data_IF_182354941972
#
_entry.id   IF_182354941972
#
_cell.length_a   1.000
_cell.length_b   1.000
_cell.length_c   1.000
_cell.angle_alpha   90.00
_cell.angle_beta   90.00
_cell.angle_gamma   90.00
#
_symmetry.space_group_name_H-M   'P 1'
#
loop_
_entity.id
_entity.type
_entity.pdbx_description
1 polymer ?
#
# COMPACT_ATOMS: atom_id res chain seq x y z
N UNK A 1 -14.27 5.48 -10.99
CA UNK A 1 -13.60 4.23 -10.74
C UNK A 1 -13.81 3.97 -9.49
N UNK A 2 -14.41 2.66 -9.17
CA UNK A 2 -15.08 2.09 -8.21
C UNK A 2 -14.16 2.17 -6.64
N UNK A 3 -14.56 2.08 -5.62
CA UNK A 3 -13.68 1.43 -4.65
C UNK A 3 -14.03 0.45 -4.15
N UNK A 4 -12.85 -0.53 -4.09
CA UNK A 4 -13.43 -2.05 -3.73
C UNK A 4 -13.05 -1.93 -2.26
N UNK A 5 -14.61 -2.79 -1.76
CA UNK A 5 -14.41 -2.85 -0.49
C UNK A 5 -14.27 -4.18 0.09
N UNK A 6 -12.81 -4.45 0.75
CA UNK A 6 -12.47 -5.60 1.10
C UNK A 6 -12.31 -6.29 2.95
N UNK A 7 -13.19 -7.33 3.11
CA UNK A 7 -13.70 -8.08 2.50
C UNK A 7 -14.99 -7.97 1.90
N UNK A 8 -16.19 -6.79 2.18
CA UNK A 8 -17.08 -7.22 1.71
C UNK A 8 -17.87 -7.23 0.41
N UNK A 9 -17.14 -6.72 -0.72
CA UNK A 9 -17.19 -7.02 -1.83
C UNK A 9 -16.81 -8.32 -2.51
N UNK A 10 -16.09 -9.39 -1.37
CA UNK A 10 -16.06 -10.15 -1.75
C UNK A 10 -17.24 -11.01 -1.53
N UNK A 11 -17.37 -12.12 -2.31
CA UNK A 11 -18.74 -13.11 -1.79
C UNK A 11 -18.14 -14.19 -1.29
N UNK A 12 -18.05 -13.89 0.01
CA UNK A 12 -17.39 -14.66 1.14
C UNK A 12 -18.02 -14.34 2.45
N UNK A 13 -18.09 -15.29 3.43
CA UNK A 13 -19.28 -15.48 5.11
C UNK A 13 -18.22 -14.29 5.48
N UNK A 14 -19.23 -12.81 5.56
CA UNK A 14 -19.41 -11.55 6.24
C UNK A 14 -19.70 -12.13 7.58
N UNK A 15 -20.14 -13.15 8.09
CA UNK A 15 -20.53 -13.59 9.85
C UNK A 15 -19.00 -13.96 10.38
N UNK A 16 -17.96 -13.99 9.54
CA UNK A 16 -16.61 -15.22 10.37
C UNK A 16 -15.68 -14.01 10.76
N UNK A 17 -15.21 -14.09 12.06
CA UNK A 17 -13.89 -13.50 12.46
C UNK A 17 -12.86 -13.06 11.17
N UNK A 18 -12.39 -14.39 10.82
CA UNK A 18 -11.33 -14.98 9.84
C UNK A 18 -11.79 -15.66 8.49
N UNK A 19 -11.75 -14.58 7.58
CA UNK A 19 -11.61 -15.17 6.26
C UNK A 19 -11.07 -15.43 5.23
N UNK A 20 -11.45 -16.38 4.49
CA UNK A 20 -10.06 -16.75 3.39
C UNK A 20 -10.83 -16.35 1.54
N UNK A 21 -9.67 -15.82 1.10
CA UNK A 21 -10.01 -15.62 -0.46
C UNK A 21 -9.40 -16.18 -1.47
N UNK A 22 -9.31 -17.15 -2.57
CA UNK A 22 -7.98 -17.13 -3.46
C UNK A 22 -8.52 -15.86 -4.75
N UNK A 23 -7.68 -15.12 -4.22
CA UNK A 23 -7.68 -14.21 -5.61
C UNK A 23 -6.72 -14.71 -7.00
N UNK A 24 -7.93 -14.72 -8.06
CA UNK A 24 -7.30 -14.81 -9.09
C UNK A 24 -7.54 -13.87 -10.33
N UNK A 25 -6.92 -13.49 -11.04
CA UNK A 25 -7.59 -12.42 -12.18
C UNK A 25 -5.91 -12.64 -13.41
N UNK A 26 -6.45 -12.47 -14.90
CA UNK A 26 -5.83 -12.61 -15.95
C UNK A 26 -5.98 -10.87 -17.12
N UNK A 27 -6.23 -10.31 -15.79
CA UNK A 27 -6.36 -8.70 -16.50
C UNK A 27 -5.55 -7.87 -15.26
N UNK A 28 -4.48 -7.27 -15.99
CA UNK A 28 -4.02 -6.16 -14.92
C UNK A 28 -4.53 -5.56 -14.37
N UNK A 29 -4.42 -4.59 -12.69
CA UNK A 29 -5.32 -3.79 -12.80
C UNK A 29 -4.40 -2.68 -11.96
N UNK A 30 -4.11 -1.15 -12.58
CA UNK A 30 -3.34 0.12 -12.33
C UNK A 30 -3.97 0.96 -11.09
N UNK A 31 -3.50 1.27 -9.90
CA UNK A 31 -4.23 2.41 -8.99
C UNK A 31 -5.56 2.03 -8.52
N UNK A 32 -5.62 0.51 -8.35
CA UNK A 32 -7.53 0.03 -7.87
C UNK A 32 -7.14 0.84 -6.31
N UNK A 33 -8.67 1.58 -6.35
CA UNK A 33 -9.12 1.97 -4.49
C UNK A 33 -9.85 0.88 -4.15
N UNK A 34 -8.27 0.67 -2.82
CA UNK A 34 -8.71 -0.66 -2.18
C UNK A 34 -8.99 -0.08 -0.49
N UNK A 35 -10.43 -0.55 0.19
CA UNK A 35 -10.62 -0.09 1.08
C UNK A 35 -10.30 -0.91 1.87
N UNK A 36 -9.48 -1.13 2.78
CA UNK A 36 -9.44 -2.68 3.66
C UNK A 36 -10.29 -2.39 5.49
N UNK A 37 -11.47 -3.19 5.31
CA UNK A 37 -12.29 -3.06 6.51
C UNK A 37 -11.74 -3.77 7.64
N UNK A 38 -11.18 -5.02 7.02
CA UNK A 38 -10.19 -6.03 8.34
C UNK A 38 -8.40 -5.79 7.54
N UNK A 39 -7.98 -6.06 8.81
CA UNK A 39 -6.90 -6.89 7.77
C UNK A 39 -6.17 -7.34 7.45
N UNK A 40 -5.24 -8.11 6.69
CA UNK A 40 -4.84 -9.05 5.91
C UNK A 40 -3.63 -8.99 5.42
N UNK A 41 -3.00 -10.68 5.43
CA UNK A 41 -2.28 -11.69 4.94
C UNK A 41 -2.72 -11.51 3.72
N UNK A 42 -1.47 -10.84 2.64
CA UNK A 42 -1.89 -11.24 1.40
C UNK A 42 -0.35 -11.77 1.04
N UNK A 43 -1.06 -13.54 0.91
CA UNK A 43 0.45 -14.05 0.17
C UNK A 43 -0.15 -13.97 -1.39
N UNK A 44 0.91 -13.50 -2.09
CA UNK A 44 1.59 -13.70 -3.31
C UNK A 44 1.72 -14.94 -3.87
N UNK A 45 1.18 -15.09 -4.98
CA UNK A 45 1.84 -16.35 -6.09
C UNK A 45 2.23 -16.33 -7.16
N UNK A 46 1.46 -16.11 -7.49
CA UNK A 46 1.56 -15.23 -9.10
C UNK A 46 1.78 -14.05 -9.58
N UNK A 47 2.78 -13.35 -9.81
CA UNK A 47 2.59 -12.04 -10.40
C UNK A 47 3.68 -10.88 -9.30
N UNK A 48 3.35 -9.70 -9.77
CA UNK A 48 3.20 -8.49 -8.99
C UNK A 48 2.52 -7.88 -8.23
N UNK A 49 2.59 -7.29 -7.03
CA UNK A 49 1.96 -6.37 -6.18
C UNK A 49 2.19 -4.76 -5.90
N UNK A 50 2.34 -4.12 -6.47
CA UNK A 50 2.49 -3.00 -5.72
C UNK A 50 1.68 -2.22 -4.73
N UNK A 51 2.10 -2.08 -3.52
CA UNK A 51 0.94 -0.93 -2.44
C UNK A 51 1.65 0.36 -2.65
N UNK A 52 0.63 1.53 -2.52
CA UNK A 52 0.98 2.93 -2.49
C UNK A 52 0.18 3.43 -1.22
N UNK A 53 0.63 3.44 -0.10
CA UNK A 53 0.46 3.73 0.92
C UNK A 53 0.32 4.88 1.40
N UNK A 54 -0.21 5.47 2.61
CA UNK A 54 -0.01 7.26 2.59
C UNK A 54 1.86 7.51 3.14
N UNK A 55 2.88 6.29 3.60
CA UNK A 55 4.12 6.71 3.85
C UNK A 55 5.08 6.82 2.32
N UNK A 56 4.44 5.59 1.87
CA UNK A 56 5.37 4.74 0.64
C UNK A 56 5.08 4.09 -0.45
N UNK A 57 5.34 3.87 -1.60
CA UNK A 57 5.34 2.38 -2.82
C UNK A 57 6.12 1.68 -2.48
N UNK A 58 5.70 0.43 -2.26
CA UNK A 58 6.56 -1.00 -2.73
C UNK A 58 5.78 -1.74 -3.85
N UNK A 59 6.58 -2.29 -4.04
CA UNK A 59 6.63 -3.73 -5.17
C UNK A 59 7.00 -4.69 -4.33
N UNK A 60 6.38 -5.90 -4.27
CA UNK A 60 6.88 -7.25 -4.11
C UNK A 60 5.95 -8.15 -5.06
N UNK A 61 7.31 -9.21 -5.13
CA UNK A 61 7.06 -10.45 -6.26
C UNK A 61 6.63 -11.48 -5.03
N UNK A 62 6.57 -12.79 -5.73
CA UNK A 62 6.48 -13.88 -5.10
C UNK A 62 6.71 -14.58 -4.00
N UNK A 63 8.22 -13.84 -3.90
CA UNK A 63 8.93 -14.34 -2.56
C UNK A 63 8.62 -13.89 -1.72
N UNK A 64 8.02 -12.94 -1.66
CA UNK A 64 7.11 -12.30 -0.52
C UNK A 64 5.86 -11.97 -0.14
N UNK A 65 5.37 -12.29 1.43
CA UNK A 65 3.98 -11.68 1.60
C UNK A 65 3.88 -10.69 2.49
N UNK A 66 2.81 -9.69 2.15
CA UNK A 66 2.73 -8.62 3.31
C UNK A 66 1.59 -9.07 4.79
N UNK A 67 1.75 -8.19 5.52
CA UNK A 67 0.44 -7.84 6.51
C UNK A 67 0.12 -6.58 6.27
N UNK A 68 -0.97 -6.75 5.51
CA UNK A 68 -1.63 -4.81 5.41
C UNK A 68 -3.18 -4.57 6.50
N UNK A 69 -2.17 -3.82 7.20
CA UNK A 69 -3.47 -3.14 8.14
C UNK A 69 -4.91 -2.61 7.27
N UNK A 70 -5.88 -2.69 8.10
CA UNK A 70 -7.49 -2.14 7.30
C UNK A 70 -7.17 -0.73 7.27
N UNK A 71 -7.48 -0.15 6.33
CA UNK A 71 -7.14 1.44 5.60
C UNK A 71 -7.52 1.69 4.28
N UNK A 72 -7.19 2.59 3.46
CA UNK A 72 -7.36 3.54 2.24
C UNK A 72 -5.72 2.90 1.41
N UNK A 73 -5.86 2.04 0.59
CA UNK A 73 -4.68 2.01 -0.18
C UNK A 73 -4.77 2.11 -1.34
N UNK A 74 -3.54 2.06 -2.49
CA UNK A 74 -3.51 2.10 -3.84
C UNK A 74 -3.37 0.99 -4.32
N UNK A 75 -3.34 0.34 -5.07
CA UNK A 75 -3.06 -1.29 -5.27
C UNK A 75 -2.76 -1.65 -7.03
N UNK A 76 -1.67 -1.99 -7.27
CA UNK A 76 -1.78 -2.08 -8.82
C UNK A 76 -1.32 -3.95 -8.75
N UNK A 77 -1.91 -4.64 -9.69
CA UNK A 77 -1.53 -5.98 -9.70
C UNK A 77 -1.04 -5.92 -11.18
N UNK A 78 0.11 -6.73 -11.12
CA UNK A 78 0.91 -7.30 -12.80
C UNK A 78 0.58 -8.48 -12.77
N UNK A 79 0.37 -9.07 -13.87
CA UNK A 79 0.34 -10.40 -14.59
C UNK A 79 1.38 -10.60 -14.51
N UNK A 80 1.78 -12.90 -14.17
CA UNK A 80 3.23 -13.16 -14.58
C UNK A 80 3.21 -13.38 -16.07
N UNK A 81 4.50 -12.76 -16.50
CA UNK A 81 4.43 -12.64 -18.13
C UNK A 81 4.19 -14.39 -18.59
N UNK A 82 4.30 -15.47 -18.18
CA UNK A 82 4.33 -16.77 -18.89
C UNK A 82 3.39 -17.37 -18.30
N UNK A 83 2.05 -16.97 -17.48
CA UNK A 83 1.25 -17.41 -17.24
C UNK A 83 -0.17 -16.69 -17.44
N UNK A 84 0.42 -15.60 -17.91
CA UNK A 84 -0.97 -14.26 -18.19
C UNK A 84 -1.56 -14.24 -16.77
N UNK A 85 -1.40 -14.25 -15.47
CA UNK A 85 -1.96 -14.38 -14.23
C UNK A 85 -1.34 -13.36 -12.90
N UNK A 86 -2.38 -13.35 -12.20
CA UNK A 86 -1.80 -12.86 -10.68
C UNK A 86 -2.89 -13.72 -9.94
N UNK A 87 -1.79 -14.29 -8.78
CA UNK A 87 -2.92 -15.15 -8.02
C UNK A 87 -2.19 -14.73 -6.30
N UNK A 88 -3.42 -14.58 -5.66
CA UNK A 88 -2.70 -14.21 -3.69
C UNK A 88 -3.90 -14.53 -2.98
N UNK A 89 -3.66 -15.37 -2.28
CA UNK A 89 -4.39 -15.60 -1.27
C UNK A 89 -5.00 -14.80 -0.06
N UNK A 90 -5.70 -14.53 0.03
CA UNK A 90 -6.22 -13.05 1.18
C UNK A 90 -6.65 -13.98 2.27
N UNK A 91 -6.23 -13.42 3.20
CA UNK A 91 -6.59 -13.78 4.57
C UNK A 91 -6.77 -12.84 5.84
N UNK A 92 -8.07 -12.66 5.51
CA UNK A 92 -8.64 -11.39 6.83
C UNK A 92 -8.82 -11.74 7.99
N UNK A 93 -8.52 -10.92 8.72
CA UNK A 93 -8.86 -11.10 10.22
C UNK A 93 -9.21 -9.24 11.12
N UNK A 94 -9.61 -9.35 12.37
CA UNK A 94 -10.08 -7.84 12.73
C UNK A 94 -9.22 -7.71 13.95
N UNK A 95 -8.79 -6.48 14.99
CA UNK A 95 -8.41 -6.40 15.99
C UNK A 95 -8.50 -7.03 16.90
N UNK A 96 -10.36 -7.84 17.07
CA UNK A 96 -10.16 -8.37 18.25
C UNK A 96 -9.78 -9.99 18.41
N UNK A 97 -9.05 -10.17 17.13
CA UNK A 97 -8.58 -11.74 17.40
C UNK A 97 -6.84 -11.25 17.70
N UNK A 98 -6.54 -10.07 16.68
CA UNK A 98 -4.90 -9.39 17.14
C UNK A 98 -4.82 -9.87 19.25
N UNK A 99 -5.67 -8.94 19.70
CA UNK A 99 -6.03 -8.60 20.84
C UNK A 99 -6.41 -9.35 21.96
N UNK A 100 -7.08 -10.65 21.42
CA UNK A 100 -7.41 -11.86 22.31
C UNK A 100 -5.88 -12.70 22.20
N UNK A 101 -5.23 -13.32 21.27
CA UNK A 101 -3.91 -13.54 20.66
C UNK A 101 -2.85 -12.83 21.53
N UNK A 102 -2.74 -11.41 21.72
CA UNK A 102 -1.82 -10.45 22.35
C UNK A 102 -2.39 -11.21 23.73
N UNK A 103 -3.20 -11.00 24.57
CA UNK A 103 -3.54 -11.25 26.31
C UNK A 103 -2.63 -12.77 26.38
N UNK A 104 -3.20 -13.53 25.53
CA UNK A 104 -3.51 -14.79 25.67
C UNK A 104 -1.67 -15.16 25.96
N UNK A 105 -0.80 -14.38 25.01
CA UNK A 105 0.90 -14.75 24.81
C UNK A 105 1.45 -13.70 25.80
N UNK A 106 0.87 -12.70 26.89
CA UNK A 106 1.40 -11.67 27.33
C UNK A 106 2.13 -11.00 27.01
N UNK A 107 1.74 -10.64 25.22
CA UNK A 107 2.40 -9.48 24.59
C UNK A 107 2.38 -8.14 25.03
N UNK A 108 3.12 -7.38 25.48
CA UNK A 108 3.40 -6.00 26.43
C UNK A 108 3.46 -4.88 24.74
N UNK A 109 2.93 -4.19 24.89
CA UNK A 109 3.15 -2.60 23.68
C UNK A 109 4.36 -2.70 24.29
N UNK A 110 5.34 -2.44 23.37
CA UNK A 110 6.38 -1.83 23.07
C UNK A 110 6.23 -0.14 22.59
N UNK A 111 6.66 1.01 23.28
CA UNK A 111 6.64 2.12 23.01
C UNK A 111 7.04 2.41 21.55
N UNK A 112 7.94 1.77 20.65
CA UNK A 112 8.67 2.06 19.72
C UNK A 112 7.50 2.36 18.33
N UNK A 113 6.77 3.03 17.83
CA UNK A 113 6.17 3.30 16.54
C UNK A 113 6.78 3.59 15.54
N UNK A 114 7.07 2.94 14.65
CA UNK A 114 7.11 3.53 13.09
C UNK A 114 5.90 2.61 12.81
N UNK A 115 4.80 3.76 12.50
CA UNK A 115 3.46 3.08 12.01
C UNK A 115 3.12 3.13 10.30
N UNK A 116 4.44 2.22 9.68
CA UNK A 116 3.75 1.82 8.56
C UNK A 116 2.78 0.64 9.02
N UNK A 117 1.78 0.98 7.22
CA UNK A 117 0.64 0.34 7.61
C UNK A 117 0.55 -1.45 7.19
N UNK A 118 1.58 -1.44 6.59
CA UNK A 118 2.05 -3.01 6.02
C UNK A 118 2.86 -3.73 7.17
N UNK A 119 3.25 -4.77 6.83
CA UNK A 119 4.75 -5.61 7.10
C UNK A 119 4.81 -6.61 6.10
N UNK A 120 6.30 -6.45 5.49
CA UNK A 120 6.91 -7.92 4.72
C UNK A 120 7.42 -8.49 4.78
N UNK A 121 7.45 -10.37 4.89
CA UNK A 121 7.92 -11.49 5.29
C UNK A 121 8.17 -11.96 4.31
N UNK A 122 9.25 -12.69 4.34
CA UNK A 122 9.67 -13.79 3.31
C UNK A 122 9.18 -14.96 3.35
N UNK A 123 8.55 -15.83 2.06
CA UNK A 123 8.77 -16.80 2.13
C UNK A 123 9.36 -18.13 2.55
N UNK A 124 9.50 -19.18 3.12
CA UNK A 124 10.07 -20.35 3.37
C UNK A 124 9.17 -21.34 3.17
N UNK A 125 9.68 -22.39 3.74
CA UNK A 125 9.08 -23.41 3.14
C UNK A 125 7.74 -23.98 4.15
N UNK A 126 7.84 -23.67 5.73
CA UNK A 126 6.49 -23.48 6.38
C UNK A 126 5.59 -22.28 6.09
N UNK A 127 5.77 -21.45 5.47
CA UNK A 127 4.71 -20.25 4.88
C UNK A 127 4.26 -21.23 3.54
N UNK A 128 4.99 -21.65 3.03
CA UNK A 128 4.34 -22.19 2.21
C UNK A 128 3.26 -23.27 1.81
N UNK A 129 3.93 -23.92 2.90
CA UNK A 129 2.96 -25.39 3.22
C UNK A 129 1.22 -24.76 4.34
N UNK A 130 2.12 -23.65 4.87
CA UNK A 130 0.49 -22.91 5.87
C UNK A 130 -0.08 -22.50 4.25
N UNK A 131 -0.01 -22.01 3.05
CA UNK A 131 -0.54 -21.46 2.58
C UNK A 131 -1.30 -22.35 1.31
N UNK A 132 -0.34 -23.75 1.33
CA UNK A 132 -0.96 -24.74 0.58
C UNK A 132 -2.19 -25.31 1.71
N UNK A 133 -2.00 -25.46 2.52
CA UNK A 133 -2.86 -25.72 4.06
C UNK A 133 -4.84 -24.49 3.37
N UNK A 134 -4.21 -23.95 4.03
CA UNK A 134 -5.01 -22.70 3.88
C UNK A 134 -6.00 -22.60 2.66
N UNK A 135 -5.39 -23.03 1.41
CA UNK A 135 -6.38 -22.96 -0.09
C UNK A 135 -7.16 -24.41 0.11
N UNK A 136 -6.98 -25.70 1.18
CA UNK A 136 -7.24 -26.84 0.66
C UNK A 136 -8.26 -26.69 1.96
N UNK A 137 -8.71 -25.88 2.64
CA UNK A 137 -9.50 -25.39 3.82
C UNK A 137 -11.05 -24.74 3.28
N UNK A 138 -10.86 -24.55 2.05
CA UNK A 138 -12.20 -23.76 1.27
C UNK A 138 -12.82 -24.97 1.03
N UNK A 139 -12.71 -26.33 0.84
CA UNK A 139 -13.51 -27.22 0.19
C UNK A 139 -14.15 -27.88 1.87
N UNK A 140 -14.48 -27.92 2.68
CA UNK A 140 -15.06 -27.91 3.89
C UNK A 140 -16.13 -26.98 4.23
N UNK A 141 -17.20 -28.16 5.03
CA UNK A 141 -18.24 -26.98 5.50
C UNK A 141 -17.90 -26.26 6.45
N UNK A 142 -19.13 -25.02 6.20
CA UNK A 142 -18.63 -23.87 7.06
C UNK A 142 -18.17 -23.66 8.84
N UNK A 143 -18.49 -25.01 9.21
CA UNK A 143 -18.86 -25.03 10.79
C UNK A 143 -17.09 -25.46 10.79
N UNK A 144 -16.93 -26.10 10.28
CA UNK A 144 -15.18 -26.94 10.27
C UNK A 144 -14.23 -25.98 9.69
N UNK A 145 -14.93 -25.24 8.63
CA UNK A 145 -13.84 -24.37 8.13
C UNK A 145 -13.62 -23.30 8.99
N UNK A 146 -14.37 -22.02 9.43
CA UNK A 146 -14.43 -21.41 10.77
C UNK A 146 -13.34 -21.62 12.01
N UNK A 147 -13.72 -22.95 12.08
CA UNK A 147 -12.71 -23.05 13.20
C UNK A 147 -11.04 -23.82 12.94
N UNK A 148 -11.17 -24.16 11.58
CA UNK A 148 -9.35 -24.45 11.49
C UNK A 148 -8.98 -23.70 10.79
N UNK A 149 -9.44 -22.21 9.94
CA UNK A 149 -9.03 -20.62 9.91
C UNK A 149 -8.52 -19.72 11.28
N UNK A 150 -9.72 -20.50 12.50
CA UNK A 150 -9.41 -19.27 13.66
C UNK A 150 -7.97 -20.15 14.27
N UNK A 151 -7.48 -21.56 14.06
CA UNK A 151 -6.38 -22.26 14.39
C UNK A 151 -5.45 -21.55 13.47
N UNK A 152 -5.51 -21.64 12.10
CA UNK A 152 -4.57 -21.05 11.34
C UNK A 152 -3.84 -19.58 11.16
N UNK A 153 -4.70 -18.34 11.89
CA UNK A 153 -5.09 -17.51 12.47
C UNK A 153 -3.95 -17.52 13.79
N UNK A 154 -3.96 -18.72 14.69
CA UNK A 154 -3.08 -18.39 15.78
C UNK A 154 -1.60 -19.37 15.38
N UNK A 155 -1.88 -20.04 14.31
CA UNK A 155 -0.51 -20.59 13.76
C UNK A 155 0.68 -20.08 13.06
N UNK A 156 -0.02 -18.87 12.41
CA UNK A 156 0.79 -17.54 11.50
C UNK A 156 1.30 -16.64 12.51
N UNK A 157 0.57 -16.40 13.19
CA UNK A 157 1.21 -15.94 14.52
C UNK A 157 1.84 -15.55 14.98
N UNK A 158 1.98 -17.05 15.75
CA UNK A 158 2.86 -17.55 16.42
C UNK A 158 4.07 -18.02 15.82
N UNK A 159 3.91 -18.71 14.38
CA UNK A 159 5.25 -18.85 13.79
C UNK A 159 5.69 -17.26 13.18
N UNK A 160 5.46 -16.10 13.10
CA UNK A 160 5.95 -14.78 13.06
C UNK A 160 6.45 -14.28 13.87
N UNK A 161 5.90 -14.35 14.97
CA UNK A 161 6.22 -13.72 16.44
C UNK A 161 7.37 -14.60 16.81
N UNK A 162 7.79 -15.93 16.80
CA UNK A 162 9.37 -16.34 17.19
C UNK A 162 9.79 -16.19 15.84
N UNK A 163 9.38 -15.90 14.52
CA UNK A 163 10.56 -15.83 13.64
C UNK A 163 10.99 -14.07 13.80
N UNK A 164 10.67 -13.50 13.79
CA UNK A 164 10.65 -12.36 13.81
C UNK A 164 10.45 -11.09 15.16
N UNK A 165 9.99 -11.67 16.50
CA UNK A 165 9.90 -11.14 17.46
C UNK A 165 8.89 -10.46 17.45
N UNK A 166 8.25 -9.56 18.34
CA UNK A 166 7.12 -8.73 18.47
C UNK A 166 7.03 -7.33 17.72
N UNK A 167 7.84 -6.92 17.49
CA UNK A 167 7.89 -5.32 17.09
C UNK A 167 6.66 -5.12 16.06
N UNK A 168 5.95 -6.09 14.88
CA UNK A 168 5.17 -5.87 13.81
C UNK A 168 3.78 -5.90 14.39
N UNK A 169 3.56 -6.48 15.86
CA UNK A 169 2.26 -6.38 15.85
C UNK A 169 2.21 -5.40 16.57
N UNK A 170 3.20 -4.32 17.14
CA UNK A 170 3.05 -3.38 17.52
C UNK A 170 2.91 -1.78 16.93
N UNK A 171 3.18 -2.32 15.07
CA UNK A 171 3.08 -1.45 14.21
C UNK A 171 1.34 -1.74 13.93
N UNK A 172 0.70 -3.02 13.73
CA UNK A 172 -0.73 -3.16 13.96
C UNK A 172 -1.62 -2.83 15.09
N UNK A 173 -1.54 -3.42 16.07
CA UNK A 173 -2.18 -2.35 17.87
C UNK A 173 -2.14 -1.11 17.71
N UNK A 174 -1.04 -0.38 17.03
CA UNK A 174 -1.08 1.10 17.37
C UNK A 174 -2.44 2.03 16.87
N UNK A 175 -2.99 2.34 17.23
CA UNK A 175 -4.28 3.26 16.66
C UNK A 175 -4.17 4.29 15.96
N UNK A 176 -4.80 4.47 14.76
CA UNK A 176 -4.61 5.74 13.78
C UNK A 176 -4.17 6.56 14.57
N UNK A 177 -3.02 7.20 13.91
CA UNK A 177 -2.85 8.43 14.54
C UNK A 177 -3.67 9.79 14.28
N UNK A 178 -3.27 10.71 14.72
CA UNK A 178 -4.26 12.12 14.60
C UNK A 178 -4.54 12.34 13.06
N UNK A 179 -6.01 12.86 12.38
CA UNK A 179 -5.89 12.99 11.03
C UNK A 179 -5.35 13.90 10.36
N UNK A 180 -4.63 14.62 11.26
CA UNK A 180 -3.50 15.51 10.65
C UNK A 180 -2.68 15.82 10.67
N UNK A 181 -1.59 14.16 11.44
CA UNK A 181 -0.50 13.67 10.87
C UNK A 181 -0.46 12.86 9.65
N UNK A 182 -1.77 12.01 9.59
CA UNK A 182 -1.39 10.75 8.60
C UNK A 182 -2.03 11.80 7.35
N UNK A 183 -2.35 12.99 7.46
CA UNK A 183 -2.63 13.94 6.31
C UNK A 183 -1.37 14.43 6.08
N UNK A 184 -0.57 15.01 6.71
CA UNK A 184 1.14 15.26 6.11
C UNK A 184 1.40 14.03 5.85
N UNK A 185 1.58 13.57 6.10
CA UNK A 185 2.54 11.51 5.95
C UNK A 185 1.92 11.72 4.25
N UNK A 186 0.49 11.40 4.48
CA UNK A 186 0.27 10.72 2.87
C UNK A 186 0.85 12.53 1.68
N UNK A 187 1.09 13.82 2.34
CA UNK A 187 1.14 14.61 0.86
C UNK A 187 2.67 14.06 0.84
N UNK A 188 3.42 14.68 1.84
CA UNK A 188 5.04 14.68 2.30
C UNK A 188 5.83 13.19 1.25
N UNK A 189 5.11 12.16 1.80
CA UNK A 189 5.69 10.38 1.12
C UNK A 189 5.21 10.83 -0.43
N UNK A 190 4.22 10.72 -0.63
CA UNK A 190 3.49 11.47 -1.67
C UNK A 190 4.03 12.15 -3.21
N UNK A 191 4.27 13.18 -2.24
CA UNK A 191 5.05 14.58 -3.21
C UNK A 191 5.64 14.51 -4.63
N UNK A 192 6.19 13.37 -5.07
CA UNK A 192 7.47 12.82 -6.25
C UNK A 192 6.21 11.77 -7.16
N UNK A 193 5.50 11.04 -6.46
CA UNK A 193 4.56 9.88 -7.32
C UNK A 193 3.70 10.96 -7.94
N UNK A 194 2.90 10.29 -9.41
CA UNK A 194 2.11 11.02 -9.79
C UNK A 194 0.56 10.43 -9.47
N UNK A 195 0.10 10.99 -8.49
CA UNK A 195 -0.88 10.75 -8.22
C UNK A 195 -1.76 11.95 -8.22
N UNK A 196 -3.60 11.13 -8.83
CA UNK A 196 -4.31 12.71 -8.78
C UNK A 196 -4.87 13.07 -7.39
N UNK A 197 -5.35 14.70 -7.66
CA UNK A 197 -5.53 14.79 -6.40
C UNK A 197 -7.19 13.48 -5.69
N UNK A 198 -7.87 13.07 -6.62
CA UNK A 198 -8.62 11.66 -6.00
C UNK A 198 -8.19 10.72 -5.48
N UNK A 199 -6.77 10.48 -5.98
CA UNK A 199 -6.11 9.21 -5.38
C UNK A 199 -5.48 9.94 -3.79
N UNK A 200 -5.11 11.14 -4.18
CA UNK A 200 -4.64 11.60 -2.74
C UNK A 200 -5.43 12.00 -1.70
N UNK A 201 -6.65 12.20 -2.16
CA UNK A 201 -7.90 12.90 -1.08
C UNK A 201 -8.37 11.22 -0.72
N UNK A 202 -8.81 10.10 -1.68
CA UNK A 202 -8.86 8.91 -1.03
C UNK A 202 -7.72 8.29 0.09
N UNK A 203 -6.66 8.40 -0.40
CA UNK A 203 -5.34 8.10 0.94
C UNK A 203 -5.72 8.60 2.02
N UNK A 204 -5.63 9.95 2.20
CA UNK A 204 -6.11 10.72 3.35
C UNK A 204 -7.76 10.37 3.72
N UNK A 205 -8.50 9.21 3.24
CA UNK A 205 -9.79 9.09 3.83
C UNK A 205 -10.94 10.79 4.04
N UNK A 206 -10.59 11.20 2.88
CA UNK A 206 -11.35 12.33 2.54
C UNK A 206 -11.73 12.81 1.30
N UNK A 207 -12.73 13.57 1.35
CA UNK A 207 -13.61 13.95 0.10
C UNK A 207 -12.75 14.84 -0.42
N UNK A 208 -12.72 15.17 -2.03
CA UNK A 208 -12.29 15.84 -2.48
C UNK A 208 -11.98 17.38 -2.09
N UNK A 209 -13.46 17.92 -1.68
CA UNK A 209 -13.54 19.06 -1.35
C UNK A 209 -13.21 19.24 0.06
N UNK A 210 -12.81 18.42 1.00
CA UNK A 210 -12.59 18.64 2.04
C UNK A 210 -10.69 18.51 1.93
N UNK A 211 -9.87 17.87 1.28
CA UNK A 211 -8.47 17.21 1.23
C UNK A 211 -8.02 18.94 0.14
N UNK A 212 -9.17 19.48 -0.55
CA UNK A 212 -8.43 20.87 -1.22
C UNK A 212 -8.80 21.68 0.03
N UNK A 213 -9.48 22.27 0.45
CA UNK A 213 -9.05 23.17 1.81
C UNK A 213 -8.85 22.60 2.66
N UNK A 214 -8.12 21.16 3.38
CA UNK A 214 -7.02 21.10 4.33
C UNK A 214 -5.63 21.43 3.80
N UNK A 215 -5.36 21.23 2.58
CA UNK A 215 -4.47 21.66 1.44
C UNK A 215 -3.64 22.57 1.56
N UNK A 216 -5.19 23.99 0.93
CA UNK A 216 -4.82 25.31 1.05
C UNK A 216 -4.23 25.74 2.66
N UNK A 217 -5.50 25.49 3.64
CA UNK A 217 -5.11 25.53 4.97
C UNK A 217 -3.56 25.39 5.43
N UNK A 218 -2.74 24.30 5.29
CA UNK A 218 -1.72 23.60 5.57
C UNK A 218 -0.57 24.37 4.70
N UNK A 219 -0.75 24.04 3.47
CA UNK A 219 0.75 24.35 2.24
C UNK A 219 -0.15 26.33 1.41
N UNK A 220 -0.90 26.83 2.00
CA UNK A 220 -0.65 28.40 1.48
C UNK A 220 -0.83 28.17 0.20
N UNK A 221 -1.32 27.16 -0.87
CA UNK A 221 -1.15 27.05 -2.06
C UNK A 221 -2.18 25.62 -2.81
N UNK A 222 -2.44 26.12 -3.97
CA UNK A 222 -3.40 24.92 -4.32
C UNK A 222 -2.42 23.40 -4.56
N UNK A 223 -3.13 22.18 -4.38
CA UNK A 223 -2.48 21.04 -4.29
C UNK A 223 -1.62 20.66 -5.70
N UNK A 224 -2.19 20.94 -6.73
CA UNK A 224 -1.69 21.01 -8.18
C UNK A 224 -0.37 21.80 -8.56
N UNK A 225 -0.51 22.83 -8.02
CA UNK A 225 0.85 23.89 -7.80
C UNK A 225 1.61 23.28 -7.15
N UNK A 226 1.37 22.89 -5.94
CA UNK A 226 2.68 21.95 -5.11
C UNK A 226 3.78 21.13 -5.29
N UNK A 227 2.90 19.75 -5.69
CA UNK A 227 3.14 19.03 -6.59
C UNK A 227 3.79 19.04 -7.75
N UNK A 228 3.25 19.75 -8.36
CA UNK A 228 4.38 20.81 -9.75
C UNK A 228 5.57 20.73 -9.42
N UNK A 229 5.57 22.02 -8.35
CA UNK A 229 6.88 22.69 -7.82
C UNK A 229 7.64 21.34 -7.06
N UNK A 230 6.86 20.40 -6.81
CA UNK A 230 8.49 19.88 -5.99
C UNK A 230 8.30 18.73 -6.81
N UNK A 231 8.23 18.07 -8.01
CA UNK A 231 8.52 17.53 -9.16
C UNK A 231 9.59 18.53 -9.85
N UNK A 232 9.53 20.05 -10.11
CA UNK A 232 10.62 20.39 -10.72
C UNK A 232 11.29 21.20 -10.02
N UNK A 233 11.81 20.82 -8.51
CA UNK A 233 12.37 20.94 -7.64
C UNK A 233 13.50 19.68 -7.76
N UNK A 234 13.00 18.55 -7.39
CA UNK A 234 13.20 17.05 -7.91
C UNK A 234 14.34 17.26 -9.47
N UNK A 235 13.24 17.41 -10.35
CA UNK A 235 13.97 17.51 -11.75
C UNK A 235 15.51 18.35 -11.84
N UNK A 236 15.37 19.44 -11.05
CA UNK A 236 16.36 20.30 -10.97
C UNK A 236 18.04 19.88 -10.34
N UNK A 237 17.60 18.50 -9.51
CA UNK A 237 18.40 17.81 -8.61
C UNK A 237 18.67 16.60 -9.75
N UNK A 238 17.98 16.14 -10.33
CA UNK A 238 18.55 14.97 -11.80
C UNK A 238 19.29 15.87 -12.68
N UNK A 239 18.82 16.83 -13.21
CA UNK A 239 19.66 17.27 -14.39
C UNK A 239 21.01 17.66 -13.40
N UNK A 240 21.08 18.48 -12.31
CA UNK A 240 22.22 19.26 -11.81
C UNK A 240 23.36 18.75 -11.22
N UNK A 241 22.79 17.13 -10.25
CA UNK A 241 23.34 16.43 -9.86
C UNK A 241 24.10 15.08 -10.23
N UNK A 242 22.92 14.45 -10.83
CA UNK A 242 23.02 13.38 -11.62
C UNK A 242 23.11 13.58 -13.28
N UNK A 243 23.01 14.37 -13.82
CA UNK A 243 23.36 15.13 -15.09
C UNK A 243 22.25 14.06 -16.08
N UNK A 244 21.29 14.06 -15.84
CA UNK A 244 20.09 13.19 -16.69
C UNK A 244 19.92 14.28 -17.54
N UNK A 245 19.23 13.68 -18.79
CA UNK A 245 18.83 14.36 -20.05
C UNK A 245 17.08 14.67 -19.58
N UNK A 246 17.02 15.84 -20.05
CA UNK A 246 15.58 16.20 -19.64
C UNK A 246 14.84 15.60 -20.58
N UNK A 247 15.13 14.96 -21.69
CA UNK A 247 14.06 13.64 -22.08
C UNK A 247 13.99 12.45 -21.52
N UNK A 248 15.08 11.74 -20.72
CA UNK A 248 14.57 10.61 -19.66
C UNK A 248 14.24 10.91 -18.83
N UNK A 249 13.77 12.34 -18.39
CA UNK A 249 13.55 12.20 -16.79
C UNK A 249 11.68 12.94 -17.22
N UNK A 250 11.41 13.83 -17.97
CA UNK A 250 10.06 14.28 -17.99
C UNK A 250 9.00 13.24 -17.77
N UNK A 251 8.92 12.49 -18.41
CA UNK A 251 8.13 11.40 -17.80
C UNK A 251 7.79 10.89 -16.26
N UNK A 252 9.12 10.82 -16.04
CA UNK A 252 9.34 9.97 -14.70
C UNK A 252 8.85 10.86 -13.55
N UNK A 253 9.11 12.38 -14.19
CA UNK A 253 8.40 13.32 -13.56
C UNK A 253 6.73 13.62 -13.10
N UNK A 254 6.28 13.04 -14.03
CA UNK A 254 4.75 13.07 -14.37
C UNK A 254 4.44 14.15 -15.36
N UNK A 255 5.12 14.57 -16.22
CA UNK A 255 5.10 15.58 -17.30
C UNK A 255 4.28 14.73 -18.25
N UNK A 256 3.52 15.06 -19.28
CA UNK A 256 2.70 14.51 -20.21
C UNK A 256 3.72 14.36 -21.48
N UNK A 257 4.94 15.48 -21.91
CA UNK A 257 5.59 16.04 -22.38
C UNK A 257 6.46 16.48 -22.38
N UNK A 258 8.08 16.66 -23.24
CA UNK A 258 9.06 17.49 -22.98
C UNK A 258 9.10 18.79 -22.76
N UNK A 259 7.62 19.70 -23.85
CA UNK A 259 8.00 20.54 -24.09
C UNK A 259 6.61 21.10 -23.14
N UNK A 260 5.68 20.50 -22.25
CA UNK A 260 5.12 21.12 -21.46
C UNK A 260 6.45 21.08 -19.58
N UNK A 261 7.43 20.51 -19.98
CA UNK A 261 7.86 20.70 -18.88
C UNK A 261 8.89 21.05 -18.95
N UNK A 262 10.03 21.71 -20.22
CA UNK A 262 10.27 22.97 -20.50
C UNK A 262 9.69 24.07 -20.29
N UNK A 263 8.53 24.45 -20.72
CA UNK A 263 7.81 25.20 -20.59
C UNK A 263 7.56 25.76 -18.68
N UNK A 264 7.45 24.88 -18.21
CA UNK A 264 6.81 24.82 -16.50
C UNK A 264 7.91 25.45 -16.00
N UNK A 265 9.86 24.70 -16.24
CA UNK A 265 10.84 24.65 -15.78
C UNK A 265 11.19 26.03 -16.21
N UNK A 266 10.99 26.73 -17.10
CA UNK A 266 11.77 27.61 -17.49
C UNK A 266 11.07 28.52 -16.86
N UNK A 267 9.56 28.66 -16.55
CA UNK A 267 8.80 29.24 -15.75
C UNK A 267 8.95 29.45 -14.32
N UNK A 268 9.91 28.52 -13.96
CA UNK A 268 10.29 28.31 -12.08
C UNK A 268 11.93 28.73 -12.21
N UNK A 269 12.52 28.55 -13.04
CA UNK A 269 13.88 28.40 -12.73
C UNK A 269 14.63 30.07 -13.93
N UNK A 270 13.92 30.25 -14.54
CA UNK A 270 14.28 31.38 -15.57
C UNK A 270 15.11 30.93 -17.22
N UNK A 271 15.36 29.50 -16.82
CA UNK A 271 16.01 28.76 -18.09
C UNK A 271 15.85 27.50 -18.26
N UNK A 272 16.26 27.31 -19.51
CA UNK A 272 15.86 25.98 -19.88
C UNK A 272 16.29 24.42 -19.19
N UNK A 273 15.64 23.54 -19.33
CA UNK A 273 16.39 22.10 -18.54
C UNK A 273 17.71 21.93 -19.17
N UNK A 274 17.99 22.72 -20.37
CA UNK A 274 19.01 21.83 -20.96
C UNK A 274 20.36 22.91 -20.79
N UNK A 275 19.79 24.27 -20.57
CA UNK A 275 20.69 25.16 -19.96
C UNK A 275 21.06 24.70 -18.61
N UNK A 276 20.30 24.24 -17.99
CA UNK A 276 20.56 24.04 -16.44
C UNK A 276 21.08 23.13 -16.54
N UNK A 277 21.08 21.90 -17.25
CA UNK A 277 22.10 20.80 -17.09
C UNK A 277 23.40 20.78 -17.20
N UNK A 278 23.93 21.82 -18.29
CA UNK A 278 25.43 22.34 -18.69
C UNK A 278 25.86 23.34 -17.22
N UNK A 279 25.45 23.75 -16.54
CA UNK A 279 26.08 24.85 -15.70
C UNK A 279 26.22 23.69 -14.17
#
# INVERSE_FOLDING_TARGET
>A
MNIQNLPNDLNIDSQSEVQIFDYHVTTSSVKNKVMLNKHIFSFLLEGTKELITHDERITINNDKFLLIKSGNFLMTENLLSETNSYRSVLFFFNDDMLLKLAQKNNLSKTVNSSSKPYEIFQYDDYIHDFVRSLIKIKTHDNTLKNKLLKTKFEEILLYLLHKNGTAFLDNILTGQDSQNRHFTAVIESNKLNNLTIQELSFLCNMSISTFKRNFEKHYQTSPIKWFQEKRLEHSAYLLSTKKMRPIDIYSEIGFESLSSFTQAFKVKYNTTPKQFQLE
#
